data_IF_979293094029
#
_entry.id   IF_979293094029
#
_cell.length_a   1.000
_cell.length_b   1.000
_cell.length_c   1.000
_cell.angle_alpha   90.00
_cell.angle_beta   90.00
_cell.angle_gamma   90.00
#
_symmetry.space_group_name_H-M   'P 1'
#
loop_
_entity.id
_entity.type
_entity.pdbx_description
1 polymer ?
#
# COMPACT_ATOMS: atom_id res chain seq x y z
N UNK A 1 -3.46 19.50 21.97
CA UNK A 1 -2.64 18.54 21.91
C UNK A 1 -3.33 17.08 22.21
N UNK A 2 -4.25 16.22 21.28
CA UNK A 2 -4.69 15.30 21.43
C UNK A 2 -3.38 14.56 21.51
N UNK A 3 -3.46 13.74 22.24
CA UNK A 3 -2.16 12.39 22.20
C UNK A 3 -3.13 11.55 21.52
N UNK A 4 -3.27 11.38 20.06
CA UNK A 4 -3.56 9.74 19.72
C UNK A 4 -3.33 8.31 20.12
N UNK A 5 -4.42 8.29 20.64
CA UNK A 5 -4.18 6.68 21.16
C UNK A 5 -3.71 5.51 20.08
N UNK A 6 -2.39 5.24 20.02
CA UNK A 6 -1.74 3.82 19.66
C UNK A 6 -2.71 2.53 19.70
N UNK A 7 -4.05 2.15 18.85
CA UNK A 7 -4.34 0.93 19.84
C UNK A 7 -3.74 -0.38 18.97
N UNK A 8 -3.55 -1.21 19.68
CA UNK A 8 -2.88 -2.62 19.61
C UNK A 8 -3.47 -2.67 18.79
N UNK A 9 -3.46 -3.85 17.28
CA UNK A 9 -4.11 -4.35 16.40
C UNK A 9 -3.78 -5.70 17.23
N UNK A 10 -4.97 -6.59 16.94
CA UNK A 10 -5.34 -7.65 17.48
C UNK A 10 -4.83 -8.81 16.56
N UNK A 11 -4.40 -7.97 15.16
CA UNK A 11 -3.78 -8.98 13.74
C UNK A 11 -4.05 -7.87 12.59
N UNK A 12 -3.35 -8.59 11.51
CA UNK A 12 -3.58 -7.89 10.09
C UNK A 12 -5.47 -7.98 9.46
N UNK A 13 -5.82 -6.39 9.26
CA UNK A 13 -7.02 -6.20 8.63
C UNK A 13 -7.03 -6.57 7.44
N UNK A 14 -6.04 -6.92 6.72
CA UNK A 14 -5.91 -7.20 5.78
C UNK A 14 -4.68 -8.13 4.90
N UNK A 15 -5.11 -8.94 4.22
CA UNK A 15 -3.80 -9.92 3.60
C UNK A 15 -3.10 -9.38 2.43
N UNK A 16 -1.65 -9.31 2.19
CA UNK A 16 -0.80 -9.43 1.64
C UNK A 16 -1.22 -10.38 0.25
N UNK A 17 -1.86 -9.93 -0.83
CA UNK A 17 -2.14 -10.75 -1.95
C UNK A 17 -1.02 -10.82 -2.93
N UNK A 18 -0.58 -9.93 -3.71
CA UNK A 18 0.34 -9.43 -4.35
C UNK A 18 1.56 -8.49 -4.13
N UNK A 19 2.95 -8.78 -5.17
CA UNK A 19 3.67 -7.48 -5.25
C UNK A 19 4.12 -7.54 -6.36
N UNK A 20 4.24 -6.32 -7.39
CA UNK A 20 5.19 -5.99 -8.43
C UNK A 20 6.52 -5.13 -8.30
N UNK A 21 7.49 -5.48 -8.52
CA UNK A 21 8.75 -5.07 -8.75
C UNK A 21 8.54 -4.17 -10.22
N UNK A 22 8.13 -2.85 -10.34
CA UNK A 22 8.62 -2.39 -11.35
C UNK A 22 10.11 -1.43 -12.08
N UNK A 23 10.41 -1.42 -13.06
CA UNK A 23 11.17 -0.71 -13.56
C UNK A 23 10.64 0.20 -14.82
N UNK A 24 11.06 1.42 -14.63
CA UNK A 24 10.23 2.34 -15.95
C UNK A 24 11.15 3.41 -15.86
N UNK A 25 11.33 4.32 -16.91
CA UNK A 25 11.61 5.82 -17.50
C UNK A 25 10.47 7.24 -16.52
N UNK A 26 9.36 6.29 -16.39
CA UNK A 26 8.19 7.30 -16.21
C UNK A 26 7.50 6.28 -14.46
N UNK A 27 6.77 7.63 -14.07
CA UNK A 27 6.53 7.52 -13.16
C UNK A 27 5.28 6.59 -13.05
N UNK A 28 5.00 5.48 -11.75
CA UNK A 28 3.87 4.43 -12.34
C UNK A 28 2.82 4.71 -11.51
N UNK A 29 2.10 5.57 -11.03
CA UNK A 29 0.88 5.80 -10.42
C UNK A 29 -0.27 5.15 -11.05
N UNK A 30 -1.10 4.62 -10.20
CA UNK A 30 -2.78 4.67 -10.50
C UNK A 30 -3.08 2.93 -10.66
N UNK A 31 -1.94 2.02 -10.49
CA UNK A 31 -1.79 0.72 -11.05
C UNK A 31 -2.79 0.39 -10.50
N UNK A 32 -3.74 0.36 -9.74
CA UNK A 32 -4.92 -0.13 -9.09
C UNK A 32 -6.21 0.84 -10.72
N UNK A 33 -6.04 0.87 -11.51
CA UNK A 33 -7.17 1.27 -12.55
C UNK A 33 -6.35 0.44 -13.93
N UNK A 34 -5.18 -0.14 -14.12
CA UNK A 34 -4.58 -0.75 -15.25
C UNK A 34 -5.41 -1.66 -15.68
N UNK A 35 -5.84 -1.98 -16.75
CA UNK A 35 -6.69 -3.28 -17.28
C UNK A 35 -5.77 -4.48 -17.33
N UNK A 36 -6.14 -5.72 -16.86
CA UNK A 36 -5.34 -6.67 -16.39
C UNK A 36 -4.84 -7.03 -15.00
N UNK A 37 -4.71 -5.82 -14.46
CA UNK A 37 -3.63 -5.82 -13.05
C UNK A 37 -4.74 -6.39 -11.82
N UNK A 38 -3.39 -6.60 -11.13
CA UNK A 38 -4.00 -7.69 -9.76
C UNK A 38 -5.75 -6.76 -9.50
N UNK A 39 -5.96 -5.74 -9.28
CA UNK A 39 -7.07 -5.28 -8.76
C UNK A 39 -8.21 -5.21 -9.73
N UNK A 40 -7.83 -5.43 -10.85
CA UNK A 40 -9.24 -5.13 -12.22
C UNK A 40 -9.18 -6.85 -13.20
N UNK A 41 -8.79 -7.50 -12.32
CA UNK A 41 -9.01 -9.05 -12.89
C UNK A 41 -10.00 -9.90 -12.82
N UNK A 42 -10.76 -9.69 -13.75
CA UNK A 42 -11.67 -10.60 -14.13
C UNK A 42 -11.17 -11.30 -15.41
N UNK A 43 -9.77 -11.15 -15.96
CA UNK A 43 -9.14 -12.01 -17.07
C UNK A 43 -7.81 -13.30 -16.39
N UNK A 44 -7.96 -14.53 -15.93
CA UNK A 44 -7.03 -14.80 -16.03
C UNK A 44 -5.70 -15.29 -17.44
N UNK A 45 -5.02 -14.76 -17.22
CA UNK A 45 -3.53 -14.22 -18.16
C UNK A 45 -2.59 -14.94 -17.82
N UNK A 46 -2.26 -16.55 -18.43
CA UNK A 46 -1.11 -16.91 -17.97
C UNK A 46 0.01 -15.69 -18.56
N UNK A 47 0.73 -15.86 -17.11
CA UNK A 47 2.42 -15.30 -17.14
C UNK A 47 2.78 -15.78 -15.97
N UNK A 48 3.82 -16.21 -16.15
CA UNK A 48 4.82 -17.17 -15.80
C UNK A 48 5.57 -16.85 -14.36
N UNK A 49 4.59 -16.27 -13.16
CA UNK A 49 5.02 -15.71 -12.39
C UNK A 49 4.85 -16.25 -11.33
N UNK A 50 5.11 -16.81 -10.04
CA UNK A 50 5.36 -17.61 -8.77
C UNK A 50 4.17 -16.65 -7.82
N UNK A 51 4.17 -15.49 -7.92
CA UNK A 51 3.11 -14.92 -6.94
C UNK A 51 2.02 -14.94 -7.62
N UNK A 52 1.31 -15.40 -8.98
CA UNK A 52 0.56 -14.83 -9.33
C UNK A 52 -0.65 -16.19 -8.99
N UNK A 53 -0.20 -17.63 -8.23
CA UNK A 53 -0.52 -18.55 -8.16
C UNK A 53 -1.67 -18.01 -7.05
N UNK A 54 -1.50 -17.37 -5.74
CA UNK A 54 -2.05 -17.17 -5.23
C UNK A 54 -3.37 -16.23 -4.94
N UNK A 55 -3.16 -15.66 -6.12
CA UNK A 55 -4.03 -14.27 -6.41
C UNK A 55 -5.03 -15.06 -7.74
N UNK A 56 -4.56 -15.52 -8.42
CA UNK A 56 -5.75 -16.43 -9.24
C UNK A 56 -7.12 -17.24 -8.37
N UNK A 57 -7.07 -17.69 -7.32
CA UNK A 57 -7.92 -17.96 -6.94
C UNK A 57 -8.77 -16.86 -6.00
N UNK A 58 -8.43 -15.89 -5.52
CA UNK A 58 -9.38 -14.68 -5.16
C UNK A 58 -9.94 -13.68 -5.88
N UNK A 59 -8.94 -13.18 -6.84
CA UNK A 59 -9.71 -12.41 -7.94
C UNK A 59 -10.48 -13.06 -9.39
N UNK A 60 -10.31 -14.21 -9.35
CA UNK A 60 -11.04 -15.39 -10.06
C UNK A 60 -12.88 -15.12 -9.75
N UNK A 61 -12.66 -14.77 -8.05
CA UNK A 61 -14.69 -14.90 -7.61
C UNK A 61 -14.68 -13.87 -8.30
N UNK A 62 -14.05 -12.69 -8.62
CA UNK A 62 -14.68 -11.56 -9.27
C UNK A 62 -15.32 -11.11 -8.02
N UNK A 63 -15.32 -11.43 -6.80
CA UNK A 63 -16.02 -10.56 -5.38
C UNK A 63 -16.48 -8.70 -5.15
N UNK A 64 -16.92 -8.51 -4.21
CA UNK A 64 -16.93 -7.36 -4.04
C UNK A 64 -15.80 -6.90 -2.99
N UNK A 65 -14.66 -7.33 -3.25
CA UNK A 65 -13.03 -7.45 -2.34
C UNK A 65 -13.08 -5.46 -2.23
N UNK A 66 -12.05 -5.13 -1.30
CA UNK A 66 -11.89 -3.73 -1.60
C UNK A 66 -10.04 -4.05 -1.63
N UNK A 67 -9.65 -2.95 -2.24
CA UNK A 67 -7.96 -3.44 -2.23
C UNK A 67 -7.41 -2.41 -1.73
N UNK A 68 -6.43 -2.17 -0.83
CA UNK A 68 -5.26 -1.71 -0.81
C UNK A 68 -4.10 -1.46 -1.13
N UNK A 69 -3.55 -0.26 -1.85
CA UNK A 69 -2.15 -0.65 -2.74
C UNK A 69 -1.47 0.50 -2.06
N UNK A 70 -0.32 -0.12 -1.48
CA UNK A 70 1.26 0.57 -1.43
C UNK A 70 1.91 0.73 -2.22
N UNK A 71 1.85 2.08 -2.92
CA UNK A 71 2.98 2.24 -3.81
C UNK A 71 4.67 3.04 -3.17
N UNK A 72 5.55 2.34 -3.69
CA UNK A 72 6.98 3.38 -2.86
C UNK A 72 7.59 3.48 -4.27
N UNK A 73 7.87 4.03 -4.45
CA UNK A 73 8.87 4.62 -5.33
C UNK A 73 9.89 5.60 -5.26
N UNK A 74 11.33 5.01 -5.70
CA UNK A 74 12.39 5.39 -6.04
C UNK A 74 12.72 6.19 -7.04
N UNK A 75 13.16 7.64 -6.98
CA UNK A 75 13.38 8.36 -7.88
C UNK A 75 14.88 7.86 -8.48
N UNK A 76 15.27 8.00 -9.98
CA UNK A 76 16.02 7.63 -10.49
C UNK A 76 16.28 7.40 -12.35
N UNK A 77 16.78 7.32 -13.16
CA UNK A 77 17.44 6.97 -14.16
C UNK A 77 17.43 5.42 -14.09
N UNK A 78 17.16 4.43 -14.21
CA UNK A 78 15.29 4.06 -14.21
C UNK A 78 14.98 4.72 -12.95
N UNK A 79 13.53 4.24 -12.87
CA UNK A 79 12.61 4.77 -11.67
C UNK A 79 12.60 3.07 -11.21
N UNK A 80 12.41 3.07 -9.63
CA UNK A 80 12.10 1.82 -9.35
C UNK A 80 10.80 1.94 -8.37
N UNK A 81 10.02 0.84 -8.67
CA UNK A 81 8.35 0.85 -8.10
C UNK A 81 8.36 -0.76 -7.78
N UNK A 82 8.38 -0.92 -5.79
CA UNK A 82 8.04 -1.60 -5.45
C UNK A 82 6.12 -0.94 -5.40
N UNK A 83 5.28 -1.89 -5.48
CA UNK A 83 3.79 -2.49 -5.35
C UNK A 83 3.28 -3.24 -4.38
N UNK A 84 2.76 -3.07 -3.10
CA UNK A 84 2.51 -3.87 -2.19
C UNK A 84 0.69 -3.86 -2.37
N UNK A 85 -0.17 -4.92 -2.88
CA UNK A 85 -1.65 -5.11 -2.76
C UNK A 85 -2.26 -5.94 -2.04
N UNK A 86 -2.86 -5.27 -0.82
CA UNK A 86 -3.66 -5.65 0.17
C UNK A 86 -5.00 -6.12 0.11
N UNK A 87 -5.50 -7.23 0.36
CA UNK A 87 -7.15 -7.01 0.09
C UNK A 87 -7.36 -7.37 1.69
N UNK A 88 -8.85 -6.25 1.73
CA UNK A 88 -9.83 -7.05 2.60
C UNK A 88 -10.34 -8.26 3.20
N UNK A 89 -10.36 -8.96 4.00
CA UNK A 89 -10.88 -9.85 4.51
C UNK A 89 -12.35 -9.62 5.09
N UNK A 90 -12.92 -8.47 4.96
CA UNK A 90 -14.40 -7.94 5.30
C UNK A 90 -14.62 -6.97 4.30
N UNK A 91 -16.28 -6.54 4.67
CA UNK A 91 -16.14 -5.14 4.08
C UNK A 91 -15.89 -3.96 4.32
N UNK A 92 -15.93 -2.61 4.06
CA UNK A 92 -14.76 -1.70 4.58
C UNK A 92 -15.55 -0.76 5.28
N UNK A 93 -16.92 -1.17 5.41
CA UNK A 93 -18.07 -0.24 6.37
C UNK A 93 -18.11 -1.17 8.24
N UNK A 94 -17.71 -2.23 8.00
CA UNK A 94 -17.09 -2.54 9.31
C UNK A 94 -16.16 -2.10 9.85
N UNK A 95 -15.14 -1.21 9.26
CA UNK A 95 -13.97 -0.13 9.63
C UNK A 95 -14.21 0.94 9.56
N UNK A 96 -14.92 1.92 10.50
CA UNK A 96 -15.32 3.34 10.01
C UNK A 96 -14.04 4.15 10.13
N UNK A 97 -12.99 4.28 10.83
CA UNK A 97 -11.95 4.56 11.00
C UNK A 97 -11.26 4.05 9.32
N UNK A 98 -10.87 3.16 8.89
CA UNK A 98 -10.60 2.67 7.50
C UNK A 98 -11.89 3.48 6.24
N UNK A 99 -12.98 3.45 6.33
CA UNK A 99 -13.83 3.59 5.85
C UNK A 99 -13.92 5.33 5.54
N UNK A 100 -13.75 5.68 6.64
CA UNK A 100 -13.62 7.83 6.86
C UNK A 100 -11.94 7.94 6.16
N UNK A 101 -11.21 7.53 6.36
CA UNK A 101 -9.89 7.22 5.71
C UNK A 101 -9.66 7.06 4.33
N UNK A 102 -10.56 6.09 3.20
CA UNK A 102 -10.71 5.87 2.16
C UNK A 102 -11.66 6.80 1.55
N UNK A 103 -12.68 7.30 1.98
CA UNK A 103 -13.57 8.14 1.29
C UNK A 103 -13.09 9.43 1.82
N UNK A 104 -12.58 10.00 2.50
CA UNK A 104 -12.18 11.24 3.34
C UNK A 104 -11.50 11.85 2.35
N UNK A 105 -10.62 13.34 2.67
CA UNK A 105 -9.98 13.98 1.62
C UNK A 105 -8.14 13.96 2.45
N UNK A 106 -7.51 14.72 1.43
CA UNK A 106 -6.05 14.35 1.71
C UNK A 106 -5.49 14.66 2.93
N UNK A 107 -5.79 15.71 3.39
CA UNK A 107 -5.52 16.75 4.81
C UNK A 107 -6.04 15.29 5.98
N UNK A 108 -7.03 14.74 5.65
CA UNK A 108 -7.28 13.17 6.75
C UNK A 108 -6.34 12.32 6.67
N UNK A 109 -6.52 12.23 5.53
CA UNK A 109 -5.41 10.73 4.79
C UNK A 109 -4.10 11.36 5.64
N UNK A 110 -3.00 12.50 5.10
CA UNK A 110 -1.87 12.35 5.70
C UNK A 110 -2.20 12.81 6.94
N UNK A 111 -2.77 12.97 7.98
CA UNK A 111 -3.28 13.25 9.27
C UNK A 111 -2.98 11.83 10.23
N UNK A 112 -3.25 10.33 9.48
CA UNK A 112 -4.02 8.96 10.00
C UNK A 112 -2.92 8.48 9.05
N UNK A 113 -2.21 7.92 8.34
CA UNK A 113 -1.66 7.30 7.17
C UNK A 113 -0.01 6.98 8.11
N UNK A 114 0.36 5.94 8.91
CA UNK A 114 1.65 5.70 8.99
C UNK A 114 2.15 4.32 8.37
N UNK A 115 3.60 4.69 8.40
CA UNK A 115 4.60 3.90 8.17
C UNK A 115 5.13 3.65 9.15
N UNK A 116 5.12 2.35 9.88
CA UNK A 116 5.90 1.81 11.27
C UNK A 116 7.02 0.86 10.52
N UNK A 117 8.65 1.30 10.03
CA UNK A 117 9.48 0.15 10.03
C UNK A 117 9.91 -0.56 11.35
N UNK A 118 9.99 -1.77 11.38
CA UNK A 118 10.35 -2.59 11.73
C UNK A 118 11.32 -3.98 11.47
N UNK A 119 12.55 -3.47 12.03
CA UNK A 119 14.13 -4.13 11.42
C UNK A 119 13.82 -5.11 13.02
N UNK A 120 13.61 -6.67 11.92
CA UNK A 120 13.35 -8.14 13.58
C UNK A 120 15.25 -8.53 13.61
N UNK A 121 15.41 -8.58 12.77
CA UNK A 121 17.13 -8.53 11.97
C UNK A 121 17.69 -7.54 11.45
N UNK A 122 19.08 -7.86 11.64
CA UNK A 122 20.00 -6.28 10.77
C UNK A 122 21.15 -5.91 12.11
N UNK A 123 21.97 -5.42 11.26
CA UNK A 123 22.89 -4.77 12.06
C UNK A 123 22.27 -3.40 12.63
N UNK A 124 23.42 -3.13 13.62
CA UNK A 124 23.17 -2.02 14.75
C UNK A 124 22.73 -1.18 14.52
N UNK A 125 23.53 -0.81 13.02
CA UNK A 125 23.82 0.52 12.25
C UNK A 125 22.42 0.78 11.34
N UNK A 126 22.03 -0.01 10.99
CA UNK A 126 20.34 -0.43 10.07
C UNK A 126 19.16 -0.07 11.38
N UNK A 127 19.51 -0.95 12.39
CA UNK A 127 18.36 -0.40 13.80
C UNK A 127 18.46 1.14 13.90
N UNK A 128 19.63 1.65 14.05
CA UNK A 128 19.98 2.80 14.32
C UNK A 128 19.02 3.89 13.42
N UNK A 129 19.14 3.84 11.93
CA UNK A 129 18.90 4.24 10.71
C UNK A 129 17.34 4.86 10.75
N UNK A 130 16.42 3.59 11.48
CA UNK A 130 14.87 3.93 11.29
C UNK A 130 14.56 4.61 12.37
N UNK A 131 14.99 5.12 13.38
CA UNK A 131 14.39 6.03 14.37
C UNK A 131 13.41 5.40 15.21
N UNK A 132 13.44 5.71 16.44
CA UNK A 132 11.90 5.06 17.64
C UNK A 132 11.00 5.40 17.07
N UNK A 133 10.22 6.10 16.23
CA UNK A 133 8.35 6.47 16.13
C UNK A 133 8.33 6.45 14.50
N UNK A 134 7.82 5.95 14.58
CA UNK A 134 7.09 5.17 12.95
C UNK A 134 6.58 6.48 12.28
N UNK A 135 6.82 7.07 11.37
CA UNK A 135 6.84 8.22 10.52
C UNK A 135 5.37 8.47 9.89
N UNK A 136 4.58 9.61 10.42
CA UNK A 136 3.75 10.44 9.56
C UNK A 136 3.73 10.28 8.13
N UNK A 137 3.63 8.83 7.29
CA UNK A 137 4.00 9.52 5.40
C UNK A 137 3.64 10.75 4.85
N UNK A 138 2.25 11.19 5.33
CA UNK A 138 1.49 12.02 4.88
C UNK A 138 2.24 13.93 5.43
N UNK A 139 2.84 13.33 6.03
CA UNK A 139 3.33 14.85 6.86
C UNK A 139 5.03 15.20 6.79
N UNK A 140 5.57 14.05 6.27
CA UNK A 140 6.85 14.09 6.54
C UNK A 140 7.40 13.86 4.85
N UNK A 141 7.12 13.49 3.26
CA UNK A 141 6.74 12.84 2.16
C UNK A 141 5.34 13.22 1.58
N UNK A 142 5.67 14.10 0.44
CA UNK A 142 3.94 13.86 -0.61
C UNK A 142 4.00 12.84 -0.64
N UNK A 143 2.12 12.51 0.19
CA UNK A 143 2.00 11.08 -0.18
C UNK A 143 1.42 11.25 -1.64
N UNK A 144 0.76 10.74 -2.38
CA UNK A 144 -0.50 11.07 -3.08
C UNK A 144 -1.61 9.88 -3.37
N UNK A 145 -2.47 10.29 -3.38
CA UNK A 145 -3.87 9.14 -3.02
C UNK A 145 -4.77 8.90 -4.39
N UNK A 146 -4.57 7.84 -5.08
CA UNK A 146 -5.77 7.34 -6.12
C UNK A 146 -6.80 6.41 -5.14
N UNK A 147 -8.25 6.67 -5.61
CA UNK A 147 -8.97 6.19 -5.47
C UNK A 147 -10.03 5.52 -6.18
N UNK A 148 -10.07 4.53 -6.63
CA UNK A 148 -10.99 4.07 -7.81
C UNK A 148 -12.38 3.31 -7.09
N UNK A 149 -12.96 2.28 -7.86
CA UNK A 149 -14.23 1.98 -7.13
C UNK A 149 -13.92 0.67 -5.87
N UNK A 150 -12.78 0.02 -5.87
CA UNK A 150 -13.00 -1.00 -5.25
C UNK A 150 -11.19 -1.30 -4.88
N UNK A 151 -11.06 0.37 -4.73
CA UNK A 151 -9.50 0.17 -4.15
C UNK A 151 -9.18 1.46 -3.95
N UNK A 152 -8.05 1.75 -2.66
CA UNK A 152 -7.16 3.20 -2.67
C UNK A 152 -5.89 2.43 -2.80
N UNK A 153 -5.06 3.73 -3.53
CA UNK A 153 -3.53 3.23 -3.36
C UNK A 153 -2.82 4.87 -2.74
N UNK A 154 -1.86 4.23 -1.99
CA UNK A 154 -1.13 5.19 -1.35
C UNK A 154 0.39 5.06 -2.37
N UNK A 155 0.42 6.52 -2.61
CA UNK A 155 1.64 6.15 -3.56
C UNK A 155 2.68 6.67 -2.15
N UNK A 156 4.09 6.37 -2.25
CA UNK A 156 5.19 6.87 -1.17
C UNK A 156 6.37 7.30 -2.01
N UNK A 157 6.54 8.91 -2.05
CA UNK A 157 7.96 9.04 -2.64
C UNK A 157 8.89 8.90 -2.09
N UNK A 158 9.93 7.76 -2.25
CA UNK A 158 11.09 7.26 -1.28
C UNK A 158 12.09 8.44 -1.77
N UNK A 159 12.46 9.49 -1.23
CA UNK A 159 13.44 10.15 -1.02
C UNK A 159 14.81 10.26 -0.14
N UNK A 160 15.63 9.76 -0.56
CA UNK A 160 17.10 9.67 0.90
C UNK A 160 17.30 10.77 1.02
N UNK A 161 17.21 11.15 1.81
CA UNK A 161 17.72 12.75 2.45
C UNK A 161 19.40 11.65 2.90
N UNK A 162 20.58 11.79 2.56
CA UNK A 162 22.09 12.08 2.71
C UNK A 162 22.29 13.42 4.06
#
# INVERSE_FOLDING_TARGET
MSMGMLIKANGALMQMVGADWLISEKREDNLGSRLGGIVQHRYVTRKLTLVVYSLQNHAAQGGPEFFFIVNFQIPGTPRYTLAMYYMMKSPLEDHPSLYKFVNGDDAYRNSRFKLIPHVFEGSWIVKQSIGKRGSLLGQTLEAQYFRGKNYMEVHCFLVFAC
#
